data_IF_289643137142
#
_entry.id   IF_289643137142
#
_cell.length_a   1.000
_cell.length_b   1.000
_cell.length_c   1.000
_cell.angle_alpha   90.00
_cell.angle_beta   90.00
_cell.angle_gamma   90.00
#
_symmetry.space_group_name_H-M   'P 1'
#
loop_
_entity.id
_entity.type
_entity.pdbx_description
1 polymer ?
#
# COMPACT_ATOMS: atom_id res chain seq x y z
N UNK A 1 -5.58 19.30 0.10
CA UNK A 1 -6.44 18.66 -0.05
C UNK A 1 -6.81 17.77 1.36
N UNK A 2 -8.04 17.01 1.34
CA UNK A 2 -8.20 16.17 2.18
C UNK A 2 -7.89 14.78 1.80
N UNK A 3 -7.03 13.80 2.15
CA UNK A 3 -6.21 12.97 2.52
C UNK A 3 -7.34 11.67 1.38
N UNK A 4 -7.15 10.90 0.52
CA UNK A 4 -8.21 9.53 0.16
C UNK A 4 -7.40 8.47 0.49
N UNK A 5 -5.83 8.01 0.94
CA UNK A 5 -5.78 6.78 0.91
C UNK A 5 -5.07 7.18 2.67
N UNK A 6 -5.17 6.42 3.11
CA UNK A 6 -4.74 6.47 4.49
C UNK A 6 -3.39 5.07 4.51
N UNK A 7 -1.89 5.63 4.98
CA UNK A 7 -0.95 4.79 5.19
C UNK A 7 -1.00 4.03 6.54
N UNK A 8 -0.83 3.21 7.17
CA UNK A 8 -1.12 2.50 8.40
C UNK A 8 0.29 1.68 8.63
N UNK A 9 0.64 1.31 9.49
CA UNK A 9 2.15 0.82 10.13
C UNK A 9 2.00 0.16 11.67
N UNK A 10 2.41 -1.01 11.95
CA UNK A 10 2.12 -1.27 13.22
C UNK A 10 3.38 -0.58 13.79
N UNK A 11 4.56 0.06 13.37
CA UNK A 11 6.18 0.53 13.75
C UNK A 11 6.41 1.24 13.21
N UNK A 12 7.19 2.27 13.50
CA UNK A 12 7.83 3.46 12.91
C UNK A 12 9.14 2.73 11.86
N UNK A 13 9.76 1.13 12.53
CA UNK A 13 10.91 0.70 11.82
C UNK A 13 9.96 0.10 10.64
N UNK A 14 8.86 0.00 10.21
CA UNK A 14 8.18 -0.37 9.16
C UNK A 14 8.10 1.13 7.75
N UNK A 15 8.48 1.87 8.02
CA UNK A 15 8.59 2.96 7.36
C UNK A 15 9.41 2.98 6.21
N UNK A 16 10.65 2.34 6.23
CA UNK A 16 11.18 2.05 5.45
C UNK A 16 11.12 1.09 4.25
N UNK A 17 9.81 0.28 4.59
CA UNK A 17 9.07 -0.54 3.61
C UNK A 17 7.74 0.39 3.17
N UNK A 18 6.95 1.45 3.71
CA UNK A 18 5.84 2.08 3.77
C UNK A 18 6.68 3.24 3.18
N UNK A 19 7.37 3.57 3.03
CA UNK A 19 7.63 5.07 2.53
C UNK A 19 7.70 4.37 0.75
N UNK A 20 7.91 3.77 0.86
CA UNK A 20 7.44 3.63 -1.42
C UNK A 20 6.15 3.93 -1.78
N UNK A 21 5.05 3.26 -0.50
CA UNK A 21 3.93 3.72 -1.30
C UNK A 21 3.39 5.13 -0.99
N UNK A 22 3.93 5.85 0.54
CA UNK A 22 3.72 7.32 0.05
C UNK A 22 4.54 8.12 -0.90
N UNK A 23 5.84 8.16 -1.46
CA UNK A 23 6.13 7.65 -2.82
C UNK A 23 5.88 8.14 -3.99
N UNK A 24 5.12 6.90 -3.95
CA UNK A 24 4.15 6.43 -5.09
C UNK A 24 3.24 7.40 -5.43
N UNK A 25 2.48 7.48 -4.38
CA UNK A 25 1.01 7.88 -4.09
C UNK A 25 1.34 9.84 -4.23
N UNK A 26 2.67 9.68 -4.13
CA UNK A 26 3.10 11.36 -4.13
C UNK A 26 2.96 11.53 -5.74
N UNK A 27 3.74 10.88 -6.14
CA UNK A 27 4.36 10.57 -7.77
C UNK A 27 2.72 10.77 -8.86
N UNK A 28 1.60 9.83 -7.90
CA UNK A 28 0.29 10.49 -8.76
C UNK A 28 -0.70 11.25 -8.58
N UNK A 29 -0.26 12.29 -7.60
CA UNK A 29 -1.10 13.09 -6.88
C UNK A 29 -1.76 12.99 -6.11
N UNK A 30 -1.55 11.69 -5.70
CA UNK A 30 -2.93 11.54 -4.41
C UNK A 30 -2.80 11.78 -2.88
N UNK A 31 -3.65 12.62 -2.32
CA UNK A 31 -3.43 13.26 -1.33
C UNK A 31 -3.36 11.35 -0.16
N UNK A 32 -2.94 11.44 0.78
CA UNK A 32 -2.80 10.69 1.70
C UNK A 32 -2.21 11.10 2.82
N UNK A 33 -2.51 10.27 3.85
CA UNK A 33 -1.99 10.50 4.98
C UNK A 33 -1.20 9.26 6.00
N UNK A 34 -0.19 9.24 6.80
CA UNK A 34 0.75 8.50 7.01
C UNK A 34 0.48 8.51 8.60
N UNK A 35 0.75 7.26 9.09
CA UNK A 35 0.44 7.13 11.06
C UNK A 35 0.30 5.85 11.49
N UNK A 36 1.82 5.83 12.61
CA UNK A 36 1.91 4.22 12.94
C UNK A 36 0.76 3.65 13.82
N UNK A 37 -0.05 2.63 13.61
CA UNK A 37 -0.94 2.01 14.43
C UNK A 37 -0.76 0.80 14.96
N UNK A 38 -0.62 0.31 16.13
CA UNK A 38 0.02 -0.72 15.99
C UNK A 38 -1.01 -1.76 16.72
N UNK A 39 -1.35 -2.65 15.82
CA UNK A 39 -2.75 -3.83 16.40
C UNK A 39 -2.43 -4.12 17.88
N UNK A 40 -1.22 -4.60 18.38
CA UNK A 40 -0.86 -4.90 19.12
C UNK A 40 -0.97 -4.15 20.78
N UNK A 41 -0.54 -2.96 20.43
CA UNK A 41 0.32 -1.80 21.40
C UNK A 41 -0.62 -0.94 21.66
N UNK A 42 -1.55 -0.44 20.18
CA UNK A 42 -2.46 0.59 20.22
C UNK A 42 -3.77 0.17 19.65
N UNK A 43 -4.75 -1.06 20.24
CA UNK A 43 -6.01 -1.86 19.79
C UNK A 43 -6.79 -0.60 19.46
N UNK A 44 -7.21 -0.09 20.94
CA UNK A 44 -8.38 0.92 20.63
C UNK A 44 -8.61 2.02 19.07
N UNK A 45 -6.46 2.49 19.27
CA UNK A 45 -6.33 3.62 17.94
C UNK A 45 -6.68 2.93 17.15
N UNK A 46 -6.11 1.73 16.81
CA UNK A 46 -6.71 0.56 15.36
C UNK A 46 -8.18 1.05 14.84
N UNK A 47 -8.81 0.81 16.23
CA UNK A 47 -10.47 0.30 15.86
C UNK A 47 -11.46 1.92 15.39
N UNK A 48 -10.94 3.15 16.43
CA UNK A 48 -10.93 4.08 16.07
C UNK A 48 -10.59 4.83 15.14
N UNK A 49 -9.48 4.36 14.28
CA UNK A 49 -8.70 4.74 12.79
C UNK A 49 -9.39 4.35 11.68
N UNK A 50 -10.13 3.01 11.73
CA UNK A 50 -10.48 2.10 11.06
C UNK A 50 -11.85 2.00 10.71
N UNK A 51 -12.72 2.73 11.52
CA UNK A 51 -14.07 2.95 11.85
C UNK A 51 -14.19 4.24 11.34
N UNK A 52 -13.90 5.45 11.58
CA UNK A 52 -13.95 6.72 11.60
C UNK A 52 -13.23 7.48 10.07
N UNK A 53 -12.27 5.96 9.25
CA UNK A 53 -11.63 6.56 8.18
C UNK A 53 -12.53 7.14 7.30
N UNK A 54 -13.48 6.36 6.61
CA UNK A 54 -14.12 6.64 5.78
C UNK A 54 -15.32 8.43 6.03
N UNK A 55 -15.66 8.33 7.25
CA UNK A 55 -16.17 9.88 7.73
C UNK A 55 -15.07 11.02 7.43
N UNK A 56 -13.91 10.16 7.63
CA UNK A 56 -12.98 11.73 7.51
C UNK A 56 -12.54 11.94 6.31
N UNK A 57 -12.81 10.71 5.19
CA UNK A 57 -12.95 11.26 3.85
C UNK A 57 -11.92 10.08 3.20
N UNK A 58 -11.23 9.12 3.77
CA UNK A 58 -10.30 8.13 3.54
C UNK A 58 -11.36 7.16 2.47
N UNK A 59 -10.89 6.63 1.26
CA UNK A 59 -11.51 6.05 0.38
C UNK A 59 -10.67 4.41 0.36
N UNK A 60 -9.48 4.29 0.37
CA UNK A 60 -8.74 3.21 0.86
C UNK A 60 -7.68 3.17 2.23
N UNK A 61 -7.51 2.01 2.81
CA UNK A 61 -6.37 1.97 3.57
C UNK A 61 -5.38 0.93 3.46
N UNK A 62 -3.85 1.62 3.27
CA UNK A 62 -2.78 0.59 2.74
C UNK A 62 -1.92 0.31 4.37
N UNK A 63 -1.87 -1.31 4.59
CA UNK A 63 -1.71 -1.33 5.78
C UNK A 63 -0.21 -2.17 5.82
N UNK A 64 0.70 -1.58 6.52
CA UNK A 64 1.68 -2.80 6.58
C UNK A 64 2.11 -3.21 7.84
N UNK A 65 2.30 -4.63 7.80
CA UNK A 65 3.03 -5.20 9.09
C UNK A 65 3.83 -5.82 9.28
N UNK A 66 4.82 -6.39 9.82
CA UNK A 66 5.97 -7.74 9.90
C UNK A 66 5.63 -8.40 11.37
N UNK A 67 6.15 -9.90 10.89
CA UNK A 67 5.95 -10.77 12.17
C UNK A 67 4.53 -11.47 11.93
N UNK A 68 4.19 -11.62 13.14
CA UNK A 68 2.59 -11.52 13.28
C UNK A 68 1.58 -10.26 12.96
N UNK A 69 1.65 -10.47 11.42
CA UNK A 69 1.15 -9.25 10.57
C UNK A 69 -0.37 -9.36 10.81
N UNK A 70 -0.94 -8.61 11.86
CA UNK A 70 -2.26 -8.88 12.16
C UNK A 70 -3.27 -7.22 11.56
N UNK A 71 -2.52 -6.13 11.43
CA UNK A 71 -2.76 -4.87 11.30
C UNK A 71 -3.60 -5.10 10.61
N UNK A 72 -3.31 -5.39 9.19
CA UNK A 72 -4.18 -5.17 7.91
C UNK A 72 -5.36 -6.15 8.46
N UNK A 73 -5.73 -7.09 8.74
CA UNK A 73 -6.98 -7.76 8.63
C UNK A 73 -7.73 -7.49 9.80
N UNK A 74 -7.25 -6.63 11.20
CA UNK A 74 -7.53 -6.21 11.82
C UNK A 74 -8.22 -5.10 11.41
N UNK A 75 -7.79 -3.80 10.80
CA UNK A 75 -8.35 -2.92 10.33
C UNK A 75 -9.58 -3.23 9.02
N UNK A 76 -9.54 -4.45 8.50
CA UNK A 76 -10.32 -4.79 7.22
C UNK A 76 -11.98 -5.68 8.30
N UNK A 77 -11.50 -5.49 9.30
CA UNK A 77 -12.76 -5.98 9.98
C UNK A 77 -13.81 -4.50 10.96
N UNK A 78 -12.72 -3.82 11.06
CA UNK A 78 -13.66 -2.53 11.20
C UNK A 78 -13.88 -1.31 10.51
N UNK A 79 -13.67 -1.63 9.04
CA UNK A 79 -14.21 -0.95 7.88
C UNK A 79 -14.73 -1.89 6.77
N UNK A 80 -15.96 -1.17 5.67
CA UNK A 80 -16.14 -1.70 4.33
C UNK A 80 -15.00 -0.92 3.58
N UNK A 81 -14.11 -0.16 4.02
CA UNK A 81 -13.36 0.48 2.85
C UNK A 81 -12.36 -0.49 2.29
N UNK A 82 -11.84 -0.96 0.46
CA UNK A 82 -10.84 -1.45 0.71
C UNK A 82 -9.20 -1.33 1.62
N UNK A 83 -8.68 -2.44 2.05
CA UNK A 83 -7.60 -2.98 2.86
C UNK A 83 -6.38 -3.46 2.38
N UNK A 84 -5.53 -2.59 1.62
CA UNK A 84 -4.30 -3.14 0.91
C UNK A 84 -3.16 -3.80 2.14
N UNK A 85 -2.95 -5.04 2.05
CA UNK A 85 -2.11 -5.53 2.80
C UNK A 85 -0.42 -5.22 1.86
N UNK A 86 0.61 -4.90 2.84
CA UNK A 86 1.62 -5.10 2.76
C UNK A 86 2.46 -5.97 3.74
N UNK A 87 2.98 -7.01 3.73
CA UNK A 87 3.85 -7.89 4.20
C UNK A 87 5.05 -7.00 4.24
N UNK A 88 5.78 -6.42 5.35
CA UNK A 88 6.81 -6.12 5.79
C UNK A 88 7.90 -7.52 6.32
N UNK A 89 9.24 -7.30 5.62
CA UNK A 89 10.16 -8.24 5.88
C UNK A 89 10.41 -8.10 7.14
N UNK A 90 10.50 -9.75 7.55
CA UNK A 90 10.90 -10.21 8.98
C UNK A 90 12.51 -10.62 9.01
N UNK A 91 12.98 -10.00 9.83
CA UNK A 91 14.52 -10.81 10.23
C UNK A 91 14.77 -12.60 10.36
N UNK A 92 13.43 -13.01 11.22
CA UNK A 92 13.67 -15.07 10.75
C UNK A 92 13.02 -15.17 9.43
N UNK A 93 11.94 -14.90 9.17
CA UNK A 93 11.57 -15.82 7.42
C UNK A 93 11.38 -14.86 6.38
N UNK A 94 12.49 -14.00 6.69
CA UNK A 94 12.59 -12.81 5.91
C UNK A 94 11.13 -12.26 4.82
N UNK A 95 9.96 -12.50 5.85
CA UNK A 95 8.31 -11.61 5.65
C UNK A 95 7.69 -12.37 4.65
N UNK A 96 7.76 -14.14 4.74
CA UNK A 96 7.13 -15.52 4.88
C UNK A 96 6.12 -15.22 5.58
N UNK A 97 6.22 -15.14 7.11
CA UNK A 97 5.39 -15.01 8.24
C UNK A 97 4.36 -14.08 8.01
N UNK A 98 4.80 -12.33 7.92
CA UNK A 98 4.06 -11.43 7.67
C UNK A 98 3.12 -11.56 6.56
N UNK A 99 3.72 -12.59 5.25
CA UNK A 99 2.38 -12.71 4.40
C UNK A 99 1.50 -13.96 4.16
N UNK A 100 2.00 -14.72 5.23
CA UNK A 100 1.43 -15.71 5.67
C UNK A 100 -0.08 -15.40 6.75
N UNK A 101 0.69 -14.37 7.58
CA UNK A 101 -0.13 -14.06 8.69
C UNK A 101 -1.03 -12.72 8.26
N UNK A 102 -0.79 -12.21 6.80
CA UNK A 102 -1.95 -11.38 6.20
C UNK A 102 -2.69 -11.82 5.07
N UNK A 103 -2.69 -13.05 4.58
CA UNK A 103 -2.99 -13.45 2.80
C UNK A 103 -4.30 -14.61 3.26
N UNK A 104 -4.33 -15.29 4.49
CA UNK A 104 -4.77 -15.85 4.65
C UNK A 104 -5.95 -15.58 5.59
N UNK A 105 -6.74 -14.65 5.36
CA UNK A 105 -8.31 -13.86 5.69
C UNK A 105 -9.39 -15.11 5.43
N UNK A 106 -10.14 -14.61 6.79
CA UNK A 106 -11.52 -15.80 6.77
C UNK A 106 -12.14 -15.25 5.15
N UNK A 107 -13.17 -15.97 5.05
CA UNK A 107 -14.39 -15.60 4.10
C UNK A 107 -15.33 -14.77 4.75
N UNK A 108 -15.45 -13.48 3.91
CA UNK A 108 -16.13 -12.15 4.58
C UNK A 108 -15.88 -11.02 4.97
N UNK A 109 -14.54 -11.49 5.41
CA UNK A 109 -13.34 -9.86 5.66
C UNK A 109 -12.01 -10.04 4.75
N UNK A 110 -12.23 -9.13 3.50
CA UNK A 110 -11.16 -9.94 2.79
C UNK A 110 -10.15 -8.64 2.96
N UNK A 111 -8.74 -8.94 2.84
CA UNK A 111 -7.79 -7.89 2.99
C UNK A 111 -7.16 -8.36 1.32
N UNK A 112 -6.73 -7.08 0.27
CA UNK A 112 -6.00 -6.94 -0.88
C UNK A 112 -4.35 -7.26 -0.50
N UNK A 113 -3.81 -8.60 -0.59
CA UNK A 113 -2.58 -8.78 0.27
C UNK A 113 -1.40 -8.68 -0.99
N UNK A 114 -0.42 -7.47 -1.38
CA UNK A 114 0.36 -7.62 -1.82
C UNK A 114 1.70 -8.25 -1.64
N UNK A 115 2.89 -7.92 -2.65
CA UNK A 115 4.20 -8.44 -2.55
C UNK A 115 4.40 -7.94 -1.03
N UNK A 116 6.10 -9.01 -0.58
CA UNK A 116 6.88 -8.42 0.53
C UNK A 116 7.25 -7.26 0.26
N UNK A 117 7.87 -6.42 1.14
CA UNK A 117 8.95 -5.20 1.06
C UNK A 117 7.94 -4.16 -0.04
N UNK A 118 9.23 -3.29 -0.20
CA UNK A 118 9.24 -2.05 -0.97
C UNK A 118 8.28 -1.89 -2.49
N UNK A 119 8.61 -3.40 -2.74
CA UNK A 119 7.88 -3.68 -4.47
C UNK A 119 6.32 -3.63 -3.73
N UNK A 120 6.13 -4.30 -3.10
CA UNK A 120 4.65 -4.45 -2.32
C UNK A 120 3.78 -2.99 -1.95
N UNK A 121 4.55 -2.45 -1.12
CA UNK A 121 4.20 -0.97 -0.78
C UNK A 121 4.29 -0.21 -1.83
N UNK A 122 4.89 -0.18 -3.53
CA UNK A 122 4.36 0.61 -4.44
C UNK A 122 2.95 -0.11 -5.22
N UNK A 123 2.69 -1.08 -4.84
CA UNK A 123 2.21 -1.86 -6.00
C UNK A 123 0.49 -1.51 -5.18
N UNK A 124 0.71 -1.61 -3.86
CA UNK A 124 -0.52 -0.67 -3.06
C UNK A 124 -0.70 0.69 -3.52
N UNK A 125 0.02 1.43 -3.72
CA UNK A 125 -0.31 2.59 -4.38
C UNK A 125 -1.13 2.61 -4.70
N UNK A 126 -0.34 1.96 -6.24
CA UNK A 126 -0.73 1.55 -7.56
C UNK A 126 -2.36 0.82 -7.59
N UNK A 127 -2.71 -0.03 -6.83
CA UNK A 127 -3.53 -0.30 -6.66
C UNK A 127 -4.97 0.26 -6.13
N UNK A 128 -4.23 1.03 -4.79
CA UNK A 128 -5.18 2.23 -4.36
C UNK A 128 -5.50 3.41 -5.37
N UNK A 129 -4.40 3.62 -6.05
CA UNK A 129 -4.86 4.66 -7.48
C UNK A 129 -6.01 3.99 -8.14
N UNK A 130 -5.70 2.97 -8.56
CA UNK A 130 -6.58 1.89 -9.80
C UNK A 130 -7.84 2.40 -9.46
N UNK A 131 -8.15 1.88 -8.01
CA UNK A 131 -9.33 2.11 -7.23
C UNK A 131 -10.24 3.74 -7.34
N UNK A 132 -9.24 4.06 -6.80
CA UNK A 132 -9.37 5.52 -7.10
C UNK A 132 -9.93 6.26 -8.39
N UNK A 133 -9.05 5.66 -9.53
CA UNK A 133 -9.45 6.57 -11.16
C UNK A 133 -10.97 5.97 -11.40
N UNK A 134 -11.69 4.91 -10.68
CA UNK A 134 -12.72 5.16 -11.25
C UNK A 134 -14.05 5.47 -10.59
N UNK A 135 -13.57 7.25 -9.60
CA UNK A 135 -14.20 8.06 -9.66
C UNK A 135 -13.05 9.77 -10.23
N UNK A 136 -11.62 9.53 -10.02
CA UNK A 136 -10.97 10.62 -9.73
C UNK A 136 -10.20 10.26 -11.34
N UNK A 137 -10.82 11.59 -12.32
CA UNK A 137 -10.34 11.75 -13.28
C UNK A 137 -8.75 11.71 -13.75
N UNK A 138 -8.03 12.51 -12.95
CA UNK A 138 -6.64 13.41 -12.55
C UNK A 138 -5.98 12.06 -12.24
N UNK A 139 -6.76 11.29 -11.18
CA UNK A 139 -5.93 9.98 -10.56
C UNK A 139 -5.56 8.86 -12.20
N UNK A 140 -6.87 8.81 -12.49
CA UNK A 140 -6.66 7.84 -14.25
C UNK A 140 -5.59 8.20 -14.81
N UNK A 141 -5.13 9.64 -15.33
CA UNK A 141 -4.42 9.72 -16.50
C UNK A 141 -3.06 9.95 -15.85
N UNK A 142 -2.85 10.80 -14.23
CA UNK A 142 -1.65 9.87 -13.92
C UNK A 142 -1.20 8.32 -14.26
N UNK A 143 -2.00 7.58 -13.65
CA UNK A 143 -1.64 5.94 -13.70
C UNK A 143 -1.44 5.59 -15.21
N UNK A 144 -2.36 6.47 -15.90
CA UNK A 144 -2.32 5.66 -17.18
C UNK A 144 -0.79 6.10 -17.57
N UNK A 145 -0.08 7.50 -17.70
CA UNK A 145 1.26 8.07 -17.64
C UNK A 145 1.86 7.32 -17.37
N UNK A 146 2.09 7.17 -16.21
CA UNK A 146 2.76 6.16 -15.26
C UNK A 146 3.11 4.79 -15.79
N UNK A 147 2.07 4.13 -16.30
CA UNK A 147 2.54 2.52 -16.65
C UNK A 147 2.59 2.54 -18.49
N UNK A 148 2.50 4.03 -19.50
CA UNK A 148 2.71 4.42 -20.63
C UNK A 148 4.64 4.41 -20.38
N UNK A 149 5.20 5.26 -19.47
CA UNK A 149 6.44 5.28 -19.42
C UNK A 149 7.15 4.26 -18.98
N UNK A 150 6.49 3.08 -17.93
CA UNK A 150 6.99 1.96 -17.85
C UNK A 150 7.37 0.68 -19.15
N UNK A 151 6.52 0.84 -19.75
CA UNK A 151 6.09 0.32 -21.13
C UNK A 151 7.14 0.66 -22.14
N UNK A 152 7.47 2.24 -22.20
CA UNK A 152 8.22 3.01 -22.95
C UNK A 152 9.77 2.84 -22.87
N UNK A 153 10.00 2.46 -21.18
CA UNK A 153 11.27 2.45 -20.89
C UNK A 153 11.55 1.28 -20.93
N UNK A 154 11.21 -0.06 -21.05
CA UNK A 154 11.01 -1.25 -21.27
C UNK A 154 11.68 -1.77 -22.90
N UNK A 155 10.26 -1.38 -23.90
CA UNK A 155 10.64 -0.80 -25.31
C UNK A 155 12.30 -0.19 -25.53
N UNK A 156 12.53 0.28 -24.63
CA UNK A 156 13.79 1.63 -25.26
C UNK A 156 14.76 0.45 -25.19
N UNK A 157 15.05 -0.36 -24.10
CA UNK A 157 15.93 -1.04 -23.46
C UNK A 157 15.81 -2.32 -24.46
N UNK A 158 15.30 -3.09 -25.09
CA UNK A 158 15.64 -4.70 -25.62
C UNK A 158 16.46 -5.50 -25.12
N UNK A 159 17.64 -4.98 -25.43
CA UNK A 159 18.65 -5.92 -25.59
C UNK A 159 19.83 -5.91 -23.97
N UNK A 160 19.88 -6.99 -23.39
CA UNK A 160 20.22 -6.85 -21.75
C UNK A 160 21.56 -6.74 -21.78
N UNK A 161 22.01 -7.11 -22.98
CA UNK A 161 23.60 -6.81 -23.21
C UNK A 161 24.03 -5.88 -23.61
N UNK A 162 23.49 -5.03 -23.50
CA UNK A 162 23.43 -3.33 -24.29
C UNK A 162 23.10 -2.63 -22.83
N UNK A 163 24.54 -1.61 -22.49
CA UNK A 163 24.15 -0.93 -20.87
C UNK A 163 23.05 0.06 -21.57
N UNK A 164 22.56 0.29 -20.66
CA UNK A 164 21.16 1.60 -20.66
C UNK A 164 21.63 2.62 -21.19
N UNK A 165 21.07 3.51 -22.23
CA UNK A 165 22.06 5.21 -22.37
C UNK A 165 20.74 5.51 -21.53
N UNK A 166 21.54 6.27 -20.57
CA UNK A 166 20.98 7.34 -19.66
C UNK A 166 20.11 8.10 -20.39
N UNK A 167 18.92 8.04 -20.19
CA UNK A 167 17.80 9.13 -20.64
C UNK A 167 18.70 10.60 -20.12
N UNK A 168 17.76 11.58 -20.84
CA UNK A 168 18.28 12.98 -20.36
C UNK A 168 17.17 13.19 -18.81
#
# INVERSE_FOLDING_TARGET
>A
MKPLVGIIMGSQSDWDTMRAAAEMLDQLGVAHEVRVVSAHRTPDLLFEYASTARTRGLEVIIAGAGGAAHLPGMTASKTSLPVLGVPVQSKMLSGIDSLLSIVQMPAGIPVGTLAIGAAGATNAALLAASILANKYEPVREALDRFRAEQTAKVLANPDPSVTPVAGP
#
